data_IF_255460822499
#
_entry.id   IF_255460822499
#
_cell.length_a   1.000
_cell.length_b   1.000
_cell.length_c   1.000
_cell.angle_alpha   90.00
_cell.angle_beta   90.00
_cell.angle_gamma   90.00
#
_symmetry.space_group_name_H-M   'P 1'
#
loop_
_entity.id
_entity.type
_entity.pdbx_description
1 polymer ?
#
# COMPACT_ATOMS: atom_id res chain seq x y z
N UNK A 1 -20.66 -5.03 -5.26
CA UNK A 1 -19.87 -5.27 -6.42
C UNK A 1 -19.10 -4.31 -6.45
N UNK A 2 -17.71 -4.88 -6.28
CA UNK A 2 -16.27 -4.10 -6.69
C UNK A 2 -16.89 -3.51 -8.44
N UNK A 3 -16.98 -2.48 -8.13
CA UNK A 3 -17.03 -1.82 -9.28
C UNK A 3 -15.89 -2.11 -10.42
N UNK A 4 -16.39 -2.53 -11.65
CA UNK A 4 -14.98 -3.23 -12.91
C UNK A 4 -13.92 -2.44 -12.59
N UNK A 5 -12.90 -2.67 -12.23
CA UNK A 5 -11.29 -1.96 -11.96
C UNK A 5 -10.99 -2.42 -13.54
N UNK A 6 -10.98 -1.63 -14.29
CA UNK A 6 -10.22 -1.78 -15.62
C UNK A 6 -8.76 -1.03 -15.16
N UNK A 7 -7.85 -2.58 -15.42
CA UNK A 7 -6.65 -2.59 -14.69
C UNK A 7 -5.81 -1.98 -15.83
N UNK A 8 -6.21 -1.97 -17.18
CA UNK A 8 -5.56 -1.36 -18.32
C UNK A 8 -4.97 0.37 -18.17
N UNK A 9 -6.39 0.50 -17.68
CA UNK A 9 -6.12 2.38 -17.45
C UNK A 9 -5.22 2.68 -16.17
N UNK A 10 -4.51 2.03 -15.81
CA UNK A 10 -3.34 1.85 -15.28
C UNK A 10 -2.21 2.41 -15.48
N UNK A 11 -1.54 4.08 -15.50
CA UNK A 11 -0.93 4.80 -16.02
C UNK A 11 0.53 4.29 -15.09
N UNK A 12 1.37 3.71 -15.18
CA UNK A 12 3.06 4.07 -14.56
C UNK A 12 3.90 3.37 -15.45
N UNK A 13 5.18 4.11 -15.22
CA UNK A 13 6.34 4.30 -16.25
C UNK A 13 7.12 3.31 -16.02
N UNK A 14 7.66 2.90 -14.90
CA UNK A 14 8.59 1.50 -14.84
C UNK A 14 7.60 0.72 -13.92
N UNK A 15 7.93 -0.49 -13.51
CA UNK A 15 7.66 -1.55 -12.78
C UNK A 15 6.93 -1.23 -11.50
N UNK A 16 7.90 -0.70 -10.61
CA UNK A 16 7.77 -0.21 -9.17
C UNK A 16 6.24 0.71 -9.02
N UNK A 17 5.88 1.49 -10.00
CA UNK A 17 5.06 2.37 -10.37
C UNK A 17 3.87 2.23 -10.37
N UNK A 18 3.86 1.26 -11.87
CA UNK A 18 2.41 0.77 -12.13
C UNK A 18 2.30 -0.18 -11.13
N UNK A 19 3.23 -0.91 -10.44
CA UNK A 19 2.44 -1.88 -9.48
C UNK A 19 2.29 -1.34 -8.16
N UNK A 20 2.49 -0.01 -7.90
CA UNK A 20 1.82 0.95 -6.96
C UNK A 20 0.57 1.46 -6.83
N UNK A 21 0.11 1.83 -8.44
CA UNK A 21 -0.88 2.61 -8.92
C UNK A 21 -2.18 1.43 -8.92
N UNK A 22 -1.43 -0.11 -9.30
CA UNK A 22 -2.54 -1.49 -9.02
C UNK A 22 -2.64 -1.67 -7.45
N UNK A 23 -1.91 -1.62 -6.60
CA UNK A 23 -2.03 -1.62 -5.44
C UNK A 23 -3.14 -0.80 -4.77
N UNK A 24 -2.90 0.70 -5.27
CA UNK A 24 -3.66 1.59 -4.77
C UNK A 24 -5.47 1.39 -5.51
N UNK A 25 -5.44 0.61 -6.41
CA UNK A 25 -6.38 0.67 -7.19
C UNK A 25 -7.36 -0.56 -6.34
N UNK A 26 -6.59 -1.89 -6.11
CA UNK A 26 -6.85 -2.81 -5.77
C UNK A 26 -7.55 -2.80 -4.66
N UNK A 27 -6.77 -2.43 -3.66
CA UNK A 27 -6.74 -2.04 -2.44
C UNK A 27 -7.44 -1.21 -1.47
N UNK A 28 -8.27 -1.47 -0.48
CA UNK A 28 -8.94 -0.24 0.04
C UNK A 28 -7.31 0.57 0.91
N UNK A 29 -7.80 2.34 1.09
CA UNK A 29 -6.95 2.74 2.20
C UNK A 29 -6.70 1.99 3.69
N UNK A 30 -7.40 1.27 4.28
CA UNK A 30 -7.40 0.45 5.58
C UNK A 30 -6.79 -0.56 5.52
N UNK A 31 -6.85 -2.06 4.25
CA UNK A 31 -6.23 -2.43 3.80
C UNK A 31 -4.30 -2.19 3.84
N UNK A 32 -4.67 -1.29 2.74
CA UNK A 32 -2.75 -1.19 2.80
C UNK A 32 -2.41 -0.26 4.16
N UNK A 33 -2.79 0.18 5.16
CA UNK A 33 -2.68 0.35 6.41
C UNK A 33 -2.40 -0.66 7.46
N UNK A 34 -3.31 -1.71 7.11
CA UNK A 34 -3.46 -2.56 8.44
C UNK A 34 -3.55 -3.63 8.19
N UNK A 35 -3.40 -4.12 6.94
CA UNK A 35 -3.18 -5.95 6.21
C UNK A 35 -1.66 -5.96 6.40
N UNK A 36 -1.87 -7.55 6.50
CA UNK A 36 -0.13 -7.64 5.74
C UNK A 36 -0.46 -8.59 4.35
N UNK A 37 1.41 -9.19 4.02
CA UNK A 37 0.89 -10.02 2.50
C UNK A 37 0.68 -11.14 3.16
N UNK A 38 0.29 -11.92 2.42
CA UNK A 38 0.18 -13.43 3.30
C UNK A 38 1.15 -14.28 3.10
N UNK A 39 1.06 -15.54 3.29
CA UNK A 39 0.39 -15.67 4.60
C UNK A 39 0.71 -15.36 5.75
N UNK A 40 -0.66 -15.16 6.42
CA UNK A 40 -0.72 -14.86 7.55
C UNK A 40 0.55 -15.67 8.59
N UNK A 41 1.15 -14.85 9.33
CA UNK A 41 2.06 -15.40 10.39
C UNK A 41 1.85 -14.85 11.64
N UNK A 42 1.47 -16.00 12.57
CA UNK A 42 0.50 -16.08 13.75
C UNK A 42 1.34 -14.64 14.76
N UNK A 43 2.58 -14.58 14.96
CA UNK A 43 3.04 -13.22 15.85
C UNK A 43 2.83 -12.21 15.42
N UNK A 44 1.85 -12.02 14.29
CA UNK A 44 1.33 -10.74 13.47
C UNK A 44 0.23 -10.58 14.12
N UNK A 45 -0.25 -10.01 14.99
CA UNK A 45 -2.01 -9.48 15.50
C UNK A 45 -2.76 -8.68 14.09
N UNK A 46 -1.95 -8.75 12.48
CA UNK A 46 -2.89 -8.11 11.46
C UNK A 46 -3.21 -9.00 10.36
N UNK A 47 -4.35 -8.70 9.83
CA UNK A 47 -5.11 -9.66 9.09
C UNK A 47 -3.99 -9.83 7.76
N UNK A 48 -4.52 -10.75 7.27
CA UNK A 48 -3.60 -10.73 5.23
C UNK A 48 -4.49 -10.30 4.71
N UNK A 49 -4.06 -9.50 3.36
CA UNK A 49 -4.50 -9.32 2.30
C UNK A 49 -5.30 -10.16 1.62
N UNK A 50 -6.60 -10.10 0.87
CA UNK A 50 -7.62 -11.04 0.43
C UNK A 50 -6.57 -11.55 -0.63
N UNK A 51 -6.46 -13.29 -0.95
CA UNK A 51 -5.70 -13.74 -1.62
C UNK A 51 -6.04 -13.50 -3.04
N UNK A 52 -7.77 -12.95 -3.43
CA UNK A 52 -7.66 -13.06 -4.87
C UNK A 52 -7.38 -11.79 -5.22
N UNK A 53 -7.71 -10.88 -4.32
CA UNK A 53 -6.92 -9.38 -4.78
C UNK A 53 -5.32 -9.21 -4.79
N UNK A 54 -5.14 -10.67 -4.08
CA UNK A 54 -3.78 -10.58 -4.12
C UNK A 54 -2.85 -11.39 -5.42
N UNK A 55 -3.70 -11.89 -5.67
CA UNK A 55 -3.52 -12.99 -7.58
C UNK A 55 -3.81 -11.80 -8.45
N UNK A 56 -4.80 -10.66 -8.35
CA UNK A 56 -5.48 -9.90 -9.24
C UNK A 56 -4.03 -9.53 -9.60
N UNK A 57 -3.90 -8.51 -8.25
CA UNK A 57 -2.36 -7.47 -8.44
C UNK A 57 -1.17 -8.45 -9.45
N UNK A 58 -1.13 -9.82 -8.95
CA UNK A 58 -0.04 -10.60 -9.81
C UNK A 58 -0.20 -10.74 -10.98
N UNK A 59 -1.24 -11.27 -11.29
CA UNK A 59 -2.04 -11.11 -12.90
C UNK A 59 -1.70 -9.57 -13.75
N UNK A 60 -2.04 -8.52 -13.04
CA UNK A 60 -1.80 -7.46 -13.55
C UNK A 60 -0.62 -6.68 -14.01
N UNK A 61 0.24 -6.92 -13.10
CA UNK A 61 1.91 -6.84 -13.43
C UNK A 61 2.74 -7.50 -14.42
N UNK A 62 1.97 -8.97 -14.29
CA UNK A 62 2.79 -9.82 -15.19
C UNK A 62 2.13 -9.80 -16.50
N UNK A 63 0.82 -9.06 -16.80
CA UNK A 63 0.28 -8.88 -17.78
C UNK A 63 1.01 -7.96 -18.71
N UNK A 64 1.15 -6.54 -17.86
CA UNK A 64 1.60 -5.26 -18.11
C UNK A 64 3.32 -5.21 -18.97
N UNK A 65 3.81 -5.91 -17.61
CA UNK A 65 5.06 -6.35 -18.06
C UNK A 65 5.39 -7.30 -19.27
N UNK A 66 4.58 -8.38 -20.05
CA UNK A 66 4.70 -9.55 -20.83
C UNK A 66 5.39 -10.34 -20.29
N UNK A 67 5.47 -10.75 -18.85
CA UNK A 67 6.01 -12.02 -18.38
C UNK A 67 5.80 -12.81 -18.13
N UNK A 68 6.24 -14.00 -19.14
CA UNK A 68 5.65 -15.68 -19.49
C UNK A 68 5.98 -16.03 -17.70
N UNK A 69 5.41 -17.44 -17.84
CA UNK A 69 5.29 -18.18 -16.71
C UNK A 69 6.58 -18.46 -16.08
N UNK A 70 7.80 -18.57 -16.62
CA UNK A 70 8.81 -19.11 -16.15
C UNK A 70 9.44 -17.82 -15.75
N UNK A 71 9.54 -16.58 -16.34
CA UNK A 71 10.38 -15.72 -15.96
C UNK A 71 9.67 -14.77 -14.64
N UNK A 72 8.30 -15.09 -14.80
CA UNK A 72 7.50 -14.79 -13.31
C UNK A 72 7.91 -15.29 -12.19
N UNK A 73 8.02 -16.83 -12.70
CA UNK A 73 8.00 -17.82 -11.83
C UNK A 73 8.98 -17.53 -10.59
N UNK A 74 10.49 -17.23 -11.89
CA UNK A 74 11.88 -17.18 -10.89
C UNK A 74 11.88 -16.38 -10.32
N UNK A 75 11.93 -14.83 -11.05
CA UNK A 75 12.33 -13.55 -10.71
C UNK A 75 11.33 -12.41 -10.08
N UNK A 76 10.02 -12.81 -11.21
CA UNK A 76 9.43 -11.60 -10.89
C UNK A 76 8.43 -11.42 -9.61
N UNK A 77 7.94 -13.26 -9.57
CA UNK A 77 7.23 -13.11 -7.97
C UNK A 77 7.66 -12.64 -6.37
N UNK A 78 9.10 -13.07 -6.34
CA UNK A 78 9.54 -12.62 -5.31
C UNK A 78 9.70 -11.06 -4.97
N UNK A 79 10.31 -10.36 -6.41
CA UNK A 79 10.44 -8.95 -6.68
C UNK A 79 8.77 -8.33 -6.14
N UNK A 80 8.11 -8.94 -6.94
CA UNK A 80 6.32 -8.47 -6.05
C UNK A 80 6.13 -8.93 -4.99
N UNK A 81 6.47 -9.65 -4.77
CA UNK A 81 6.17 -9.73 -2.93
C UNK A 81 6.72 -9.07 -1.92
N UNK A 82 8.15 -8.49 -2.63
CA UNK A 82 8.79 -7.34 -1.84
C UNK A 82 8.41 -5.94 -2.17
N UNK A 83 8.25 -5.40 -3.40
CA UNK A 83 7.40 -4.30 -3.53
C UNK A 83 5.85 -4.09 -2.91
N UNK A 84 4.81 -5.22 -2.81
CA UNK A 84 4.15 -5.09 -1.71
C UNK A 84 4.52 -4.82 -0.26
N UNK A 85 5.15 -5.61 0.00
CA UNK A 85 5.40 -5.01 1.58
C UNK A 85 6.21 -3.78 1.45
N UNK A 86 7.14 -3.23 0.81
CA UNK A 86 7.43 -2.18 1.34
C UNK A 86 6.62 -1.18 0.80
N UNK A 87 5.46 -1.42 -0.26
CA UNK A 87 4.29 -0.25 -0.55
C UNK A 87 3.25 -0.50 0.82
N UNK A 88 2.95 -1.39 1.50
CA UNK A 88 2.40 -1.27 3.00
C UNK A 88 2.95 -0.56 4.23
N UNK A 89 4.33 -1.56 4.16
CA UNK A 89 5.16 -0.72 5.21
C UNK A 89 5.38 0.93 5.06
N UNK A 90 5.54 1.43 3.50
CA UNK A 90 5.28 3.12 3.28
C UNK A 90 3.74 4.05 3.69
N UNK A 91 3.07 2.89 3.43
CA UNK A 91 1.43 3.40 3.30
C UNK A 91 1.06 3.39 4.75
N UNK A 92 1.16 2.96 5.84
CA UNK A 92 1.88 2.78 7.67
C UNK A 92 2.72 3.99 7.73
N UNK A 93 3.43 3.88 7.35
CA UNK A 93 4.46 4.86 8.11
C UNK A 93 3.86 6.78 7.40
N UNK A 94 3.52 6.61 5.87
CA UNK A 94 3.09 7.98 5.98
C UNK A 94 1.84 8.55 6.54
N UNK A 95 0.91 7.20 7.39
CA UNK A 95 -0.43 7.63 7.91
C UNK A 95 0.20 7.68 9.42
N UNK A 96 0.90 6.98 10.18
CA UNK A 96 1.63 7.69 11.57
C UNK A 96 2.56 9.06 11.67
N UNK A 97 2.81 9.31 10.35
CA UNK A 97 3.56 10.70 10.32
C UNK A 97 2.66 11.83 10.22
N UNK A 98 1.24 11.49 8.99
CA UNK A 98 0.34 12.19 9.45
C UNK A 98 -0.53 12.52 10.43
N UNK A 99 -0.65 11.22 11.19
CA UNK A 99 -1.93 11.49 12.59
C UNK A 99 -0.96 12.58 13.94
N UNK A 100 0.73 11.97 13.68
CA UNK A 100 1.73 13.05 14.59
C UNK A 100 1.50 14.51 14.12
N UNK A 101 1.38 14.51 12.90
CA UNK A 101 1.33 16.17 12.30
C UNK A 101 0.38 16.94 13.30
N UNK A 102 -0.96 16.17 12.47
CA UNK A 102 -2.29 16.38 13.30
C UNK A 102 -2.33 17.19 14.57
N UNK A 103 -1.76 16.05 15.72
CA UNK A 103 -1.72 16.07 16.64
C UNK A 103 -0.85 17.44 17.47
N UNK A 104 0.25 17.68 16.41
CA UNK A 104 0.98 18.49 16.71
C UNK A 104 0.04 19.67 16.52
N UNK A 105 -0.37 19.83 15.49
CA UNK A 105 -1.45 21.26 15.08
C UNK A 105 -2.25 21.52 16.43
N UNK A 106 -3.28 20.60 16.75
CA UNK A 106 -4.04 20.87 17.99
C UNK A 106 -3.38 21.17 18.87
N UNK A 107 -2.10 20.58 19.69
CA UNK A 107 -1.33 21.12 20.65
C UNK A 107 -0.93 22.23 20.76
N UNK A 108 -0.73 23.35 19.30
CA UNK A 108 -0.43 24.36 19.18
C UNK A 108 -1.45 25.61 18.92
N UNK A 109 -2.52 24.71 19.02
CA UNK A 109 -4.14 25.52 19.01
C UNK A 109 -4.75 25.92 20.14
N UNK A 110 -4.18 24.87 21.15
CA UNK A 110 -4.37 24.80 22.64
C UNK A 110 -4.08 26.04 23.25
N UNK A 111 -2.56 26.17 23.07
CA UNK A 111 -1.35 27.29 24.02
C UNK A 111 -2.32 28.62 24.07
N UNK A 112 -2.65 28.82 25.01
CA UNK A 112 -3.06 30.45 25.30
C UNK A 112 -1.71 31.37 25.18
N UNK A 113 -2.17 31.83 24.38
CA UNK A 113 -1.16 33.57 24.25
C UNK A 113 -0.93 33.84 25.48
N UNK A 114 0.10 33.72 26.47
CA UNK A 114 0.36 34.38 27.74
C UNK A 114 1.40 35.17 26.94
N UNK A 115 0.57 36.37 26.53
CA UNK A 115 1.48 37.52 26.55
C UNK A 115 2.05 38.52 27.43
N UNK A 116 2.46 38.09 28.38
CA UNK A 116 3.18 38.96 29.59
C UNK A 116 2.79 40.24 29.28
N UNK A 117 1.97 41.34 30.08
CA UNK A 117 2.15 42.99 29.99
C UNK A 117 2.43 43.08 31.74
N UNK A 118 3.47 43.85 31.70
CA UNK A 118 3.69 44.20 32.64
C UNK A 118 3.48 45.08 33.73
#
# INVERSE_FOLDING_TARGET
MFGSINLLDIMGTDYGDYTREVLRKVFTEDERKNCILPPRREYLKREPLDEDKYKLCMNAVRIKFKLDSVNFGLFYKSLLRRKITDFLIEERRRDTQKLARQSLKESRSEQPNVLSSD
#
